data_IF_761186486071
#
_entry.id   IF_761186486071
#
_cell.length_a   1.000
_cell.length_b   1.000
_cell.length_c   1.000
_cell.angle_alpha   90.00
_cell.angle_beta   90.00
_cell.angle_gamma   90.00
#
_symmetry.space_group_name_H-M   'P 1'
#
loop_
_entity.id
_entity.type
_entity.pdbx_description
1 polymer ?
#
# COMPACT_ATOMS: atom_id res chain seq x y z
N UNK A 1 -6.01 -3.76 -4.72
CA UNK A 1 -6.69 -2.57 -3.72
C UNK A 1 -6.17 -2.79 -2.25
N UNK A 2 -5.59 -3.77 -1.87
CA UNK A 2 -5.56 -4.17 -0.28
C UNK A 2 -4.36 -3.58 0.20
N UNK A 3 -3.07 -2.98 -0.73
CA UNK A 3 -2.13 -1.95 -0.80
C UNK A 3 -2.17 -0.65 -0.80
N UNK A 4 -3.41 -0.72 -1.17
CA UNK A 4 -3.63 1.07 -1.24
C UNK A 4 -4.01 1.66 0.23
N UNK A 5 -3.45 3.21 0.80
CA UNK A 5 -4.11 3.72 2.19
C UNK A 5 -5.21 4.27 1.76
N UNK A 6 -5.66 3.99 3.18
CA UNK A 6 -6.80 5.09 3.46
C UNK A 6 -7.57 5.95 2.36
N UNK A 7 -6.69 6.86 2.75
CA UNK A 7 -7.27 8.24 1.40
C UNK A 7 -7.69 7.92 0.13
N UNK A 8 -7.32 6.39 -0.71
CA UNK A 8 -7.84 5.99 -1.90
C UNK A 8 -9.34 4.89 -1.57
N UNK A 9 -10.01 5.20 -0.07
CA UNK A 9 -11.28 4.89 -0.65
C UNK A 9 -11.82 6.65 -0.01
N UNK A 10 -13.11 5.93 -0.98
CA UNK A 10 -14.10 6.41 -0.66
C UNK A 10 -14.99 6.22 -0.44
N UNK A 11 -15.94 6.94 0.45
CA UNK A 11 -17.41 6.20 1.39
C UNK A 11 -18.50 7.20 0.03
N UNK A 12 -19.58 6.48 -0.25
CA UNK A 12 -20.79 7.26 -0.44
C UNK A 12 -21.43 8.19 -0.06
N UNK A 13 -21.85 9.41 0.39
CA UNK A 13 -22.88 10.28 0.76
C UNK A 13 -24.15 9.65 0.47
N UNK A 14 -24.57 9.85 -0.32
CA UNK A 14 -26.32 8.92 -0.30
C UNK A 14 -26.39 8.57 -2.00
N UNK A 15 -27.54 8.16 -2.20
CA UNK A 15 -27.80 7.00 -3.30
C UNK A 15 -27.13 8.06 -4.27
N UNK A 16 -27.97 9.20 -4.64
CA UNK A 16 -28.12 10.01 -6.23
C UNK A 16 -26.00 9.82 -6.01
N UNK A 17 -25.40 10.06 -5.33
CA UNK A 17 -23.90 10.15 -5.62
C UNK A 17 -23.46 8.34 -6.04
N UNK A 18 -24.21 7.65 -5.87
CA UNK A 18 -23.92 6.41 -6.08
C UNK A 18 -24.25 6.65 -7.75
N UNK A 19 -25.79 6.63 -7.76
CA UNK A 19 -26.14 6.85 -9.29
C UNK A 19 -25.18 7.20 -10.51
N UNK A 20 -24.80 8.74 -9.68
CA UNK A 20 -24.01 9.34 -11.18
C UNK A 20 -22.57 8.64 -11.27
N UNK A 21 -22.27 7.64 -9.78
CA UNK A 21 -20.97 7.00 -10.07
C UNK A 21 -21.07 5.61 -11.00
N UNK A 22 -22.66 4.85 -10.73
CA UNK A 22 -22.76 3.89 -11.87
C UNK A 22 -22.97 4.61 -13.08
N UNK A 23 -23.03 5.71 -13.70
CA UNK A 23 -23.69 5.98 -15.00
C UNK A 23 -22.30 6.34 -15.23
N UNK A 24 -21.39 6.92 -14.63
CA UNK A 24 -20.06 7.05 -14.81
C UNK A 24 -19.12 6.11 -15.49
N UNK A 25 -19.27 4.85 -14.70
CA UNK A 25 -18.47 3.55 -15.14
C UNK A 25 -20.15 2.46 -15.72
N UNK A 26 -21.03 2.81 -16.28
CA UNK A 26 -22.23 2.12 -17.00
C UNK A 26 -21.24 1.10 -18.17
N UNK A 27 -20.28 1.92 -18.97
CA UNK A 27 -19.91 1.05 -19.60
C UNK A 27 -18.95 -0.66 -19.16
N UNK A 28 -18.28 -0.36 -17.78
CA UNK A 28 -17.26 -1.08 -17.13
C UNK A 28 -17.99 -2.08 -16.81
N UNK A 29 -19.19 -1.56 -15.98
CA UNK A 29 -20.59 -2.21 -15.37
C UNK A 29 -21.03 -3.68 -16.43
N UNK A 30 -21.63 -2.64 -17.35
CA UNK A 30 -23.09 -3.73 -18.05
C UNK A 30 -22.20 -4.94 -19.17
N UNK A 31 -20.21 -4.89 -19.09
CA UNK A 31 -19.31 -5.28 -19.41
C UNK A 31 -18.58 -5.96 -18.32
N UNK A 32 -19.08 -5.69 -17.57
CA UNK A 32 -18.76 -6.77 -16.17
C UNK A 32 -17.18 -6.88 -16.56
N UNK A 33 -16.05 -5.83 -16.79
CA UNK A 33 -15.26 -5.95 -16.80
C UNK A 33 -14.00 -6.51 -15.74
N UNK A 34 -12.73 -6.96 -15.66
CA UNK A 34 -11.91 -6.89 -14.78
C UNK A 34 -11.76 -5.78 -14.14
N UNK A 35 -11.74 -4.62 -14.49
CA UNK A 35 -11.64 -3.31 -14.35
C UNK A 35 -12.88 -2.83 -13.69
N UNK A 36 -14.32 -3.40 -13.35
CA UNK A 36 -15.09 -3.13 -13.01
C UNK A 36 -15.57 -4.25 -11.91
N UNK A 37 -14.46 -5.31 -11.71
CA UNK A 37 -14.78 -5.99 -10.71
C UNK A 37 -13.64 -5.18 -9.37
N UNK A 38 -13.14 -4.45 -9.71
CA UNK A 38 -11.88 -3.51 -8.60
C UNK A 38 -13.11 -1.94 -8.52
N UNK A 39 -13.54 -1.15 -9.26
CA UNK A 39 -14.06 -0.32 -9.27
C UNK A 39 -15.94 -0.90 -8.66
N UNK A 40 -16.56 -1.46 -8.59
CA UNK A 40 -17.92 -2.51 -8.01
C UNK A 40 -17.63 -1.69 -6.82
N UNK A 41 -18.98 -1.09 -6.51
CA UNK A 41 -19.08 -0.52 -4.75
C UNK A 41 -19.44 -2.07 -3.97
N UNK A 42 -19.29 -1.28 -2.60
CA UNK A 42 -18.78 -2.54 -2.01
C UNK A 42 -19.81 -2.23 -0.82
N UNK A 43 -20.57 -2.86 -0.36
CA UNK A 43 -21.69 -2.52 0.77
C UNK A 43 -20.78 -3.34 2.46
N UNK A 44 -21.27 -2.02 3.23
CA UNK A 44 -21.01 -2.34 4.76
C UNK A 44 -21.89 -1.51 5.70
N UNK A 45 -22.85 -2.18 6.39
CA UNK A 45 -23.56 -1.28 7.57
C UNK A 45 -24.02 -0.30 6.53
N UNK A 46 -24.70 -0.49 5.78
CA UNK A 46 -25.45 0.69 5.16
C UNK A 46 -25.41 1.87 4.43
N UNK A 47 -23.46 1.41 4.28
CA UNK A 47 -22.88 2.15 3.41
C UNK A 47 -22.31 1.57 2.02
N UNK A 48 -22.18 2.71 1.06
CA UNK A 48 -21.40 1.87 -0.07
C UNK A 48 -19.72 2.91 0.24
N UNK A 49 -18.88 1.77 -0.46
CA UNK A 49 -17.49 2.25 -0.49
C UNK A 49 -17.00 1.98 -1.85
N UNK A 50 -15.94 2.91 -2.65
CA UNK A 50 -15.43 2.14 -4.11
C UNK A 50 -13.97 2.50 -3.35
N UNK A 51 -12.77 2.35 -4.49
CA UNK A 51 -12.07 2.98 -4.43
C UNK A 51 -11.99 4.11 -5.45
N UNK A 52 -10.76 5.44 -5.22
CA UNK A 52 -10.86 6.14 -5.42
C UNK A 52 -9.73 6.12 -7.10
N UNK A 53 -10.62 6.37 -8.67
CA UNK A 53 -9.80 6.81 -9.35
C UNK A 53 -8.60 7.47 -9.68
N UNK A 54 -7.17 7.29 -10.02
CA UNK A 54 -5.85 8.27 -10.42
C UNK A 54 -6.10 8.94 -11.16
N UNK A 55 -5.52 10.14 -10.99
CA UNK A 55 -5.32 11.00 -12.73
C UNK A 55 -4.56 10.51 -13.80
N UNK A 56 -5.27 10.11 -14.92
CA UNK A 56 -4.38 9.48 -16.01
C UNK A 56 -3.87 10.74 -17.29
N UNK A 57 -2.76 10.85 -17.03
CA UNK A 57 -2.43 12.16 -17.92
C UNK A 57 -2.86 13.45 -17.94
N UNK A 58 -2.89 14.54 -18.75
CA UNK A 58 -3.84 15.71 -18.77
C UNK A 58 -5.18 15.66 -19.87
N UNK A 59 -5.27 14.97 -19.63
CA UNK A 59 -7.05 14.26 -19.92
C UNK A 59 -7.87 14.68 -18.79
N UNK A 60 -7.93 15.88 -18.75
CA UNK A 60 -9.10 16.67 -17.99
C UNK A 60 -10.54 16.50 -18.60
N UNK A 61 -10.27 15.36 -18.92
CA UNK A 61 -11.98 15.11 -19.79
C UNK A 61 -12.74 14.28 -18.30
N UNK A 62 -13.95 14.59 -18.20
CA UNK A 62 -15.05 14.24 -17.50
C UNK A 62 -14.57 14.11 -15.85
N UNK A 63 -14.00 15.60 -15.81
CA UNK A 63 -13.42 15.23 -14.11
C UNK A 63 -14.87 15.87 -12.69
N UNK A 64 -16.18 16.37 -13.47
CA UNK A 64 -17.36 16.71 -12.98
C UNK A 64 -17.60 15.48 -12.49
N UNK A 65 -17.82 14.17 -13.31
CA UNK A 65 -19.18 13.00 -13.06
C UNK A 65 -18.63 12.05 -12.20
N UNK A 66 -17.62 12.15 -11.62
CA UNK A 66 -17.21 11.05 -10.64
C UNK A 66 -17.52 12.15 -9.02
N UNK A 67 -17.83 11.48 -8.14
CA UNK A 67 -18.56 12.03 -7.07
C UNK A 67 -17.03 12.16 -5.85
N UNK A 68 -15.63 12.20 -6.29
CA UNK A 68 -14.63 12.20 -5.33
C UNK A 68 -13.51 12.84 -6.33
N UNK A 69 -12.86 13.67 -5.97
CA UNK A 69 -11.76 14.52 -6.61
C UNK A 69 -10.68 13.15 -7.00
N UNK A 70 -10.47 12.77 -8.37
CA UNK A 70 -9.49 11.85 -9.13
C UNK A 70 -7.86 12.18 -7.76
N UNK A 71 -7.38 10.79 -7.63
CA UNK A 71 -6.34 11.05 -6.78
C UNK A 71 -4.86 10.88 -7.46
N UNK A 72 -3.85 12.15 -6.85
CA UNK A 72 -2.86 12.39 -7.47
C UNK A 72 -1.77 11.03 -6.97
N UNK A 73 -1.23 10.38 -7.71
CA UNK A 73 -0.63 9.08 -7.30
C UNK A 73 0.47 10.30 -6.71
N UNK A 74 1.15 10.08 -5.47
CA UNK A 74 2.26 10.86 -4.67
C UNK A 74 3.08 9.51 -4.24
N UNK A 75 4.24 9.78 -3.57
CA UNK A 75 5.19 8.79 -3.17
C UNK A 75 4.85 8.44 -1.84
N UNK A 76 3.88 9.01 -0.82
CA UNK A 76 3.13 8.53 0.25
C UNK A 76 2.36 6.94 0.09
N UNK A 77 2.05 7.05 -1.12
CA UNK A 77 1.68 5.56 -1.81
C UNK A 77 1.87 4.49 -1.17
N UNK A 78 3.42 5.03 -2.17
CA UNK A 78 4.56 3.88 -2.39
C UNK A 78 5.07 3.25 -1.01
N UNK A 79 4.72 4.48 0.01
CA UNK A 79 5.39 4.02 1.65
C UNK A 79 4.60 3.36 1.96
N UNK A 80 2.84 3.40 2.45
CA UNK A 80 2.21 2.99 2.77
C UNK A 80 1.87 1.48 1.99
N UNK A 81 2.30 1.05 0.32
CA UNK A 81 2.44 -0.04 0.48
C UNK A 81 3.62 -1.38 0.99
N UNK A 82 4.61 -0.56 1.12
CA UNK A 82 5.49 -1.08 1.57
C UNK A 82 5.19 -1.48 3.02
N UNK A 83 4.84 -0.83 3.81
CA UNK A 83 4.75 -1.01 4.92
C UNK A 83 3.61 -1.96 5.65
N UNK A 84 2.38 -2.16 4.15
CA UNK A 84 1.57 -3.38 4.10
C UNK A 84 2.51 -4.17 3.89
N UNK A 85 3.20 -4.64 2.63
CA UNK A 85 3.98 -5.63 2.31
C UNK A 85 4.66 -6.40 3.47
N UNK A 86 5.32 -5.27 4.14
CA UNK A 86 6.10 -5.62 5.34
C UNK A 86 5.27 -6.39 6.62
N UNK A 87 4.29 -6.30 6.92
CA UNK A 87 3.27 -6.40 7.72
C UNK A 87 2.94 -7.97 6.79
N UNK A 88 2.64 -8.02 5.94
CA UNK A 88 1.95 -9.29 5.13
C UNK A 88 3.80 -10.21 5.11
N UNK A 89 4.83 -10.07 4.65
CA UNK A 89 5.46 -10.73 4.98
C UNK A 89 6.15 -11.18 6.17
N UNK A 90 5.90 -10.79 7.45
CA UNK A 90 5.83 -11.17 8.83
C UNK A 90 4.97 -12.47 8.88
N UNK A 91 3.71 -11.49 8.95
CA UNK A 91 2.50 -12.48 9.75
C UNK A 91 1.88 -13.19 8.53
N UNK A 92 2.31 -13.39 7.30
CA UNK A 92 1.72 -14.10 6.10
C UNK A 92 0.14 -13.92 5.96
N UNK A 93 -0.37 -12.66 6.66
CA UNK A 93 -1.76 -12.12 6.10
C UNK A 93 -2.07 -10.46 5.69
N UNK A 94 -2.94 -10.10 5.08
CA UNK A 94 -2.85 -8.50 5.01
C UNK A 94 -3.14 -8.26 6.31
N UNK A 95 -3.32 -7.00 6.64
CA UNK A 95 -3.43 -6.05 7.81
C UNK A 95 -4.82 -6.18 8.52
N UNK A 96 -4.85 -5.95 9.56
CA UNK A 96 -5.41 -6.14 10.94
C UNK A 96 -6.80 -5.91 10.30
N UNK A 97 -7.75 -6.62 10.03
CA UNK A 97 -9.45 -6.54 10.05
C UNK A 97 -9.27 -6.25 8.41
N UNK A 98 -8.78 -6.23 7.62
CA UNK A 98 -8.57 -6.59 6.29
C UNK A 98 -8.52 -7.91 5.20
N UNK A 99 -9.12 -7.86 4.09
CA UNK A 99 -9.02 -9.39 3.43
C UNK A 99 -9.08 -9.17 1.93
N UNK A 100 -8.05 -9.16 1.46
CA UNK A 100 -7.77 -9.44 0.08
C UNK A 100 -8.17 -10.73 -0.28
N UNK A 101 -7.74 -10.51 -1.97
CA UNK A 101 -8.12 -11.34 -2.88
C UNK A 101 -6.70 -12.31 -3.30
N UNK A 102 -6.31 -12.68 -4.11
CA UNK A 102 -4.75 -13.45 -4.77
C UNK A 102 -4.33 -12.73 -5.87
N UNK A 103 -5.31 -11.16 -5.95
CA UNK A 103 -4.48 -10.54 -6.57
C UNK A 103 -4.44 -9.20 -5.55
N UNK A 104 -4.46 -9.43 -4.31
CA UNK A 104 -4.55 -8.13 -3.53
C UNK A 104 -6.03 -7.04 -3.55
N UNK A 105 -6.69 -7.69 -3.80
CA UNK A 105 -7.88 -6.87 -3.83
C UNK A 105 -8.58 -7.02 -2.30
N UNK A 106 -9.37 -5.56 -1.89
CA UNK A 106 -10.26 -5.98 -0.60
C UNK A 106 -10.92 -6.67 -1.20
N UNK A 107 -11.79 -7.63 -0.47
CA UNK A 107 -13.21 -8.84 -1.25
C UNK A 107 -14.42 -7.70 -0.57
N UNK A 108 -14.62 -7.27 0.35
CA UNK A 108 -15.51 -7.08 1.25
C UNK A 108 -15.55 -5.40 1.38
N UNK A 109 -16.93 -5.21 1.81
CA UNK A 109 -17.27 -4.10 2.26
C UNK A 109 -16.92 -3.29 3.74
N UNK A 110 -16.65 -4.63 4.63
CA UNK A 110 -16.12 -4.62 5.89
C UNK A 110 -14.52 -3.87 5.77
N UNK A 111 -13.63 -4.42 5.08
CA UNK A 111 -12.31 -4.19 4.93
C UNK A 111 -12.32 -2.72 4.02
N UNK A 112 -13.31 -2.09 3.44
CA UNK A 112 -13.00 -1.16 3.12
C UNK A 112 -13.41 0.16 3.99
N UNK A 113 -14.40 -0.24 5.06
CA UNK A 113 -14.78 0.72 5.68
C UNK A 113 -13.65 0.48 7.27
N UNK A 114 -12.92 -0.53 7.49
CA UNK A 114 -11.97 -0.73 8.26
C UNK A 114 -10.97 0.02 8.08
N UNK A 115 -10.26 -0.23 6.76
CA UNK A 115 -9.34 0.87 5.82
C UNK A 115 -9.38 2.34 5.81
N UNK A 116 -10.73 3.01 5.78
CA UNK A 116 -10.92 4.26 5.98
C UNK A 116 -11.14 4.55 7.48
N UNK A 117 -11.37 3.63 8.06
CA UNK A 117 -10.93 3.85 9.47
C UNK A 117 -9.81 3.65 10.64
N UNK A 118 -8.85 3.56 9.43
CA UNK A 118 -7.61 3.61 9.94
C UNK A 118 -6.90 4.41 11.22
N UNK A 119 -6.67 3.64 11.78
CA UNK A 119 -5.88 4.76 12.97
C UNK A 119 -4.61 4.09 13.84
N UNK A 120 -4.86 4.91 15.01
CA UNK A 120 -3.52 4.66 16.33
C UNK A 120 -3.75 3.02 16.63
N UNK A 121 -5.46 2.68 17.02
CA UNK A 121 -5.51 1.33 17.50
C UNK A 121 -5.77 0.27 16.32
N UNK A 122 -5.36 0.65 15.20
CA UNK A 122 -5.02 -0.27 13.91
C UNK A 122 -3.63 -0.66 13.81
N UNK A 123 -3.14 0.39 13.97
CA UNK A 123 -1.55 0.15 14.36
C UNK A 123 -1.11 -0.47 15.50
N UNK A 124 -1.74 -0.38 16.99
CA UNK A 124 -1.94 -1.03 18.14
C UNK A 124 -2.03 -2.74 17.79
N UNK A 125 -3.11 -3.26 16.85
CA UNK A 125 -3.51 -4.36 16.46
C UNK A 125 -2.35 -4.86 15.51
N UNK A 126 -1.68 -4.29 14.79
CA UNK A 126 -0.39 -4.50 13.83
C UNK A 126 1.06 -4.68 15.02
N UNK A 127 0.93 -4.33 16.00
CA UNK A 127 2.09 -4.82 17.22
C UNK A 127 1.96 -5.95 17.75
N UNK A 128 0.42 -6.21 18.06
CA UNK A 128 0.26 -7.46 18.89
C UNK A 128 0.33 -8.38 18.05
N UNK A 129 0.10 -8.55 16.76
CA UNK A 129 0.76 -9.55 15.65
C UNK A 129 1.88 -10.03 15.70
N UNK A 130 2.76 -8.73 15.56
CA UNK A 130 4.06 -8.60 15.32
C UNK A 130 4.74 -9.66 16.76
N UNK A 131 4.18 -8.83 17.97
CA UNK A 131 4.70 -9.82 19.18
C UNK A 131 4.33 -11.33 19.25
N UNK A 132 3.66 -11.62 18.88
CA UNK A 132 3.58 -12.84 18.32
C UNK A 132 4.23 -13.82 16.99
N UNK A 133 5.14 -12.86 16.12
CA UNK A 133 5.44 -13.88 14.91
C UNK A 133 6.89 -13.86 15.59
N UNK A 134 7.19 -12.75 15.87
CA UNK A 134 8.70 -12.69 16.16
C UNK A 134 9.14 -11.73 17.40
N UNK A 135 10.98 -11.99 17.59
CA UNK A 135 11.53 -12.47 19.18
C UNK A 135 11.16 -10.45 19.51
N UNK A 136 12.00 -9.70 18.68
CA UNK A 136 11.88 -8.29 18.73
C UNK A 136 10.95 -7.52 17.79
N UNK A 137 10.04 -7.38 18.45
CA UNK A 137 9.32 -6.50 16.82
C UNK A 137 9.82 -4.83 17.09
N UNK A 138 10.12 -4.89 18.24
CA UNK A 138 10.19 -3.29 18.67
C UNK A 138 11.15 -2.00 17.64
N UNK A 139 11.85 -2.31 16.50
CA UNK A 139 12.19 -1.65 15.34
C UNK A 139 11.62 -1.81 14.12
N UNK A 140 10.69 -3.21 13.88
CA UNK A 140 9.68 -2.56 13.17
C UNK A 140 8.32 -2.27 13.14
N UNK A 141 7.52 -2.28 14.75
CA UNK A 141 6.92 -1.55 15.08
C UNK A 141 7.45 0.30 15.05
N UNK A 142 8.06 0.34 15.34
CA UNK A 142 8.81 2.07 14.79
C UNK A 142 8.70 2.22 13.51
N UNK A 143 8.88 1.89 12.90
CA UNK A 143 9.17 1.88 11.11
C UNK A 143 7.24 2.25 10.79
N UNK A 144 6.61 0.78 11.16
CA UNK A 144 4.76 0.83 10.77
C UNK A 144 4.51 1.97 11.18
N UNK A 145 4.79 2.44 12.37
CA UNK A 145 4.02 3.85 13.12
C UNK A 145 4.15 4.66 12.58
N UNK A 146 5.28 4.99 11.82
CA UNK A 146 5.82 5.91 10.97
C UNK A 146 5.18 5.83 9.63
N UNK A 147 5.01 4.71 8.91
CA UNK A 147 4.45 4.14 7.59
C UNK A 147 2.99 4.13 7.22
N UNK A 148 2.49 3.15 8.37
CA UNK A 148 0.78 2.55 8.37
C UNK A 148 0.02 3.96 8.91
N UNK A 149 -0.17 4.90 8.65
CA UNK A 149 -0.85 5.84 9.23
C UNK A 149 -2.01 6.94 7.88
N UNK A 150 -2.67 7.20 8.66
CA UNK A 150 -3.83 7.90 7.93
C UNK A 150 -2.66 9.43 7.64
N UNK A 151 -3.21 10.01 6.60
CA UNK A 151 -2.78 11.59 6.15
C UNK A 151 -3.85 11.92 6.44
N UNK A 152 -3.50 13.64 7.39
CA UNK A 152 -4.27 14.07 8.09
C UNK A 152 -3.98 15.55 7.84
N UNK A 153 -4.51 15.96 8.47
CA UNK A 153 -3.61 18.11 8.42
C UNK A 153 -2.81 17.99 9.77
N UNK A 154 -2.81 17.32 10.76
CA UNK A 154 -1.58 17.52 11.51
C UNK A 154 -0.15 16.20 11.34
N UNK A 155 -0.39 15.43 10.18
CA UNK A 155 0.09 14.60 9.81
C UNK A 155 0.06 14.53 8.05
N UNK A 156 0.40 15.10 7.78
CA UNK A 156 0.47 15.94 5.95
C UNK A 156 0.97 14.45 5.01
N UNK A 157 2.23 13.84 5.87
CA UNK A 157 2.74 12.66 4.84
C UNK A 157 3.23 11.73 6.06
N UNK A 158 3.39 10.37 5.31
CA UNK A 158 4.09 9.71 5.68
C UNK A 158 5.96 9.02 5.63
N UNK A 159 6.28 8.77 6.14
CA UNK A 159 8.19 8.83 6.34
C UNK A 159 8.00 8.55 4.73
N UNK A 160 8.83 8.81 4.24
CA UNK A 160 9.83 8.64 2.95
C UNK A 160 10.79 7.36 2.98
N UNK A 161 10.53 6.59 1.40
CA UNK A 161 11.53 5.49 1.55
C UNK A 161 12.96 5.76 1.72
N UNK A 162 13.40 7.19 1.79
CA UNK A 162 15.02 7.44 2.13
C UNK A 162 14.68 7.32 3.70
N UNK A 163 14.06 7.91 4.14
CA UNK A 163 13.94 7.84 5.70
C UNK A 163 13.56 6.38 6.16
N UNK A 164 12.87 5.34 5.40
CA UNK A 164 12.82 3.72 5.56
C UNK A 164 14.49 3.27 5.27
N UNK A 165 15.17 3.74 4.74
CA UNK A 165 16.42 3.26 4.37
C UNK A 165 17.14 3.54 5.49
N UNK A 166 17.62 5.20 5.71
CA UNK A 166 18.02 6.28 6.52
C UNK A 166 17.99 5.52 8.46
N UNK A 167 16.50 4.73 8.64
CA UNK A 167 16.33 4.49 9.56
C UNK A 167 17.57 4.04 10.38
N UNK A 168 17.86 4.15 11.53
CA UNK A 168 18.62 3.63 12.69
C UNK A 168 18.58 2.30 13.05
N UNK A 169 17.35 1.47 12.74
CA UNK A 169 17.69 0.16 12.73
C UNK A 169 18.29 -0.59 11.22
N UNK A 170 19.87 -0.34 11.73
CA UNK A 170 21.29 -1.26 11.09
C UNK A 170 20.80 -2.41 12.16
N UNK A 171 20.50 -3.07 11.95
CA UNK A 171 20.99 -4.65 13.17
C UNK A 171 22.47 -5.00 13.07
N UNK A 172 22.72 -4.74 14.02
CA UNK A 172 24.60 -5.39 14.05
C UNK A 172 23.69 -6.49 13.40
N UNK A 173 25.06 -7.47 12.19
CA UNK A 173 24.90 -8.49 11.82
C UNK A 173 24.74 -9.94 12.14
N UNK A 174 24.23 -9.86 13.34
CA UNK A 174 23.58 -11.24 14.03
C UNK A 174 22.36 -11.61 13.42
N UNK A 175 22.34 -12.08 12.16
CA UNK A 175 21.78 -13.32 11.90
C UNK A 175 20.22 -13.52 11.97
N UNK A 176 19.78 -12.99 12.52
CA UNK A 176 17.79 -13.13 12.57
C UNK A 176 17.11 -12.95 11.36
N UNK A 177 16.34 -13.89 11.39
CA UNK A 177 15.05 -13.94 10.33
C UNK A 177 14.82 -11.91 10.09
N UNK A 178 14.44 -11.54 11.42
CA UNK A 178 14.22 -10.06 11.30
C UNK A 178 15.00 -9.55 10.48
N UNK A 179 16.75 -9.86 10.87
CA UNK A 179 17.72 -8.47 10.15
C UNK A 179 17.59 -8.74 8.63
N UNK A 180 17.37 -10.08 8.34
CA UNK A 180 17.49 -10.72 6.74
C UNK A 180 15.98 -9.92 6.00
N UNK A 181 14.45 -10.00 6.40
CA UNK A 181 13.55 -9.33 6.20
C UNK A 181 13.89 -8.12 6.12
N UNK A 182 14.25 -7.19 6.60
CA UNK A 182 14.53 -5.84 7.01
C UNK A 182 15.16 -5.57 5.87
N UNK A 183 16.37 -6.17 5.85
CA UNK A 183 17.69 -5.86 4.35
C UNK A 183 16.85 -6.03 3.18
N UNK A 184 15.83 -7.27 2.71
CA UNK A 184 15.14 -7.55 1.80
C UNK A 184 14.25 -6.32 1.41
N UNK A 185 13.16 -5.52 2.47
CA UNK A 185 12.85 -4.49 2.19
C UNK A 185 13.47 -3.16 1.64
N UNK A 186 14.69 -2.81 2.68
CA UNK A 186 15.53 -1.75 1.92
C UNK A 186 16.07 -2.08 0.68
N UNK A 187 16.39 -3.15 0.03
CA UNK A 187 16.12 -3.31 -1.28
C UNK A 187 15.16 -3.40 -1.64
N UNK A 188 13.85 -3.52 -2.03
CA UNK A 188 12.62 -3.00 -2.27
C UNK A 188 13.00 -1.52 -2.25
N UNK A 189 13.06 -0.60 -1.61
CA UNK A 189 12.90 0.96 -1.17
C UNK A 189 13.84 1.23 -2.12
N UNK A 190 15.12 0.64 -2.19
CA UNK A 190 16.80 0.89 -2.79
C UNK A 190 15.88 1.15 -4.62
N UNK A 191 15.50 -0.35 -4.84
CA UNK A 191 15.13 -0.41 -6.27
C UNK A 191 14.14 0.78 -6.66
N UNK A 192 13.05 0.93 -5.95
CA UNK A 192 11.64 1.56 -6.34
C UNK A 192 12.42 2.94 -6.75
N UNK A 193 13.65 3.82 -6.02
CA UNK A 193 14.29 4.86 -5.70
C UNK A 193 15.57 4.92 -7.09
N UNK A 194 15.40 3.77 -7.56
CA UNK A 194 16.35 3.72 -8.45
C UNK A 194 15.60 3.82 -10.01
N UNK A 195 14.85 3.22 -9.69
CA UNK A 195 13.75 3.33 -10.94
C UNK A 195 12.65 4.57 -10.77
N UNK A 196 12.62 5.26 -9.66
CA UNK A 196 11.94 6.78 -10.17
C UNK A 196 12.97 8.03 -11.05
N UNK A 197 14.50 7.22 -11.47
CA UNK A 197 15.27 8.59 -11.65
C UNK A 197 16.23 8.90 -10.93
N UNK A 198 15.96 8.76 -10.01
CA UNK A 198 16.50 9.96 -8.73
C UNK A 198 18.22 9.64 -8.41
N UNK A 199 19.21 7.98 -9.04
CA UNK A 199 19.76 7.48 -8.57
C UNK A 199 19.97 6.75 -10.09
N UNK A 200 21.37 6.74 -9.91
CA UNK A 200 21.83 6.06 -11.08
C UNK A 200 22.51 4.21 -11.11
N UNK A 201 23.12 4.58 -9.71
CA UNK A 201 23.54 2.85 -9.19
C UNK A 201 23.77 2.71 -7.88
N UNK A 202 23.69 1.09 -7.21
CA UNK A 202 23.65 0.80 -5.61
C UNK A 202 24.44 1.73 -5.03
N UNK A 203 25.65 1.76 -5.80
CA UNK A 203 26.84 2.38 -5.22
C UNK A 203 26.57 4.04 -4.68
N UNK A 204 25.73 4.71 -5.17
CA UNK A 204 25.26 5.84 -4.69
C UNK A 204 24.49 6.11 -3.75
N UNK A 205 23.53 5.16 -3.30
CA UNK A 205 22.77 5.32 -2.06
C UNK A 205 23.71 4.79 -0.57
N UNK A 206 24.81 4.06 -0.99
CA UNK A 206 26.09 4.29 0.20
C UNK A 206 25.62 3.00 1.11
N UNK A 207 25.15 1.76 0.59
CA UNK A 207 24.57 0.65 1.37
C UNK A 207 25.70 -0.61 1.35
N UNK A 208 26.32 -0.98 1.90
CA UNK A 208 27.36 -2.16 1.49
C UNK A 208 26.33 -3.20 2.16
N UNK A 209 25.68 -4.02 1.28
CA UNK A 209 25.37 -4.87 1.41
C UNK A 209 25.51 -6.25 0.77
N UNK A 210 25.64 -7.35 1.61
CA UNK A 210 26.28 -8.77 0.62
C UNK A 210 24.62 -9.50 0.09
N UNK A 211 24.67 -9.37 -0.44
CA UNK A 211 23.67 -10.27 -1.34
C UNK A 211 24.02 -12.42 -1.05
N UNK A 212 23.23 -12.25 0.02
CA UNK A 212 23.24 -14.06 0.54
C UNK A 212 22.40 -14.96 -0.77
N UNK A 213 22.90 -15.53 -1.29
CA UNK A 213 22.45 -16.21 -2.37
C UNK A 213 21.71 -17.55 -1.12
N UNK A 214 21.49 -17.52 -0.24
CA UNK A 214 21.44 -18.71 0.26
C UNK A 214 19.58 -18.57 0.72
N UNK A 215 18.76 -17.13 0.20
CA UNK A 215 17.84 -17.17 0.85
C UNK A 215 16.21 -17.54 -0.53
N UNK A 216 17.31 -17.66 -1.53
CA UNK A 216 15.77 -18.10 -2.48
C UNK A 216 15.19 -16.70 -2.92
N UNK A 217 16.12 -15.69 -2.33
CA UNK A 217 15.53 -14.35 -2.90
C UNK A 217 16.29 -13.82 -4.01
N UNK A 218 16.08 -14.68 -5.17
CA UNK A 218 16.11 -14.01 -6.43
C UNK A 218 15.15 -13.23 -6.28
N UNK A 219 15.14 -11.72 -6.19
CA UNK A 219 13.80 -10.96 -6.56
C UNK A 219 14.43 -10.78 -7.93
N UNK A 220 13.63 -11.82 -8.43
CA UNK A 220 13.29 -12.06 -10.06
C UNK A 220 12.04 -10.89 -10.28
N UNK A 221 12.19 -9.79 -10.52
CA UNK A 221 11.50 -9.24 -11.44
C UNK A 221 10.61 -9.45 -12.38
N UNK A 222 10.08 -10.55 -11.36
CA UNK A 222 9.00 -10.67 -11.75
C UNK A 222 7.36 -10.84 -11.00
N UNK A 223 7.77 -10.08 -9.94
CA UNK A 223 6.54 -9.79 -8.93
C UNK A 223 6.68 -8.24 -8.68
N UNK A 224 8.21 -7.64 -9.00
CA UNK A 224 8.16 -6.17 -8.39
C UNK A 224 8.61 -5.50 -9.86
N UNK A 225 8.40 -6.29 -10.89
CA UNK A 225 8.67 -5.58 -12.61
C UNK A 225 7.66 -6.26 -13.66
N UNK A 226 6.64 -7.33 -12.92
CA UNK A 226 5.68 -7.42 -13.68
C UNK A 226 3.95 -6.06 -13.37
N UNK A 227 4.70 -4.90 -13.34
CA UNK A 227 3.74 -4.29 -14.12
C UNK A 227 4.64 -3.00 -14.41
N UNK A 228 5.39 -2.68 -15.11
CA UNK A 228 5.66 -2.20 -16.56
C UNK A 228 4.71 -1.84 -17.23
N UNK A 229 3.76 -1.48 -17.05
CA UNK A 229 2.21 -1.12 -17.54
C UNK A 229 1.43 -0.60 -16.45
N UNK A 230 1.64 0.89 -16.57
CA UNK A 230 0.33 1.36 -16.06
C UNK A 230 -0.37 0.61 -14.96
N UNK A 231 -0.36 1.10 -13.42
CA UNK A 231 -1.66 0.58 -12.94
C UNK A 231 -2.96 1.36 -13.57
N UNK A 232 -3.45 0.61 -13.79
CA UNK A 232 -5.06 1.02 -13.71
C UNK A 232 -5.55 1.12 -12.42
#
# INVERSE_FOLDING_TARGET
SGFLPPEAIHKFRDQNEMDGYNAYWKHEKDNNTERWKILKPRMYGGKWFVVKTFMEGDSMENIGQLPYKRLKLTKSFDSWSVGALFYELICGTSLPGLKSDQNDNLVDGQSYHNLLKWNKDSVHNVYADLEEKISDPGPIQEILSKILVQITKDRPQRISMKGIIDNPFNPDVKTTPVTKLYSSIVLICVQLLLEDGKYSTLNEIGTGFVVDEALGLVVTSRHVIAKKGRIF
#
